data_IF_309255377120
#
_entry.id   IF_309255377120
#
_cell.length_a   1.000
_cell.length_b   1.000
_cell.length_c   1.000
_cell.angle_alpha   90.00
_cell.angle_beta   90.00
_cell.angle_gamma   90.00
#
_symmetry.space_group_name_H-M   'P 1'
#
loop_
_entity.id
_entity.type
_entity.pdbx_description
1 polymer ?
#
# COMPACT_ATOMS: atom_id res chain seq x y z
N UNK A 1 -13.64 7.26 3.32
CA UNK A 1 -12.75 5.99 3.77
C UNK A 1 -11.61 7.08 4.45
N UNK A 2 -11.39 7.00 5.62
CA UNK A 2 -9.99 7.07 6.37
C UNK A 2 -9.00 6.99 5.89
N UNK A 3 -7.90 7.52 4.87
CA UNK A 3 -7.02 7.53 4.91
C UNK A 3 -5.84 6.98 5.88
N UNK A 4 -5.79 7.26 6.57
CA UNK A 4 -4.93 7.24 7.89
C UNK A 4 -5.29 5.95 8.59
N UNK A 5 -6.35 5.36 8.41
CA UNK A 5 -6.55 4.04 9.26
C UNK A 5 -6.31 3.33 7.46
N UNK A 6 -6.44 3.23 6.30
CA UNK A 6 -6.02 2.18 5.59
C UNK A 6 -4.73 2.19 5.49
N UNK A 7 -4.18 3.39 5.55
CA UNK A 7 -2.33 3.38 5.11
C UNK A 7 -2.34 2.48 6.63
N UNK A 8 -2.49 3.02 8.05
CA UNK A 8 -2.07 1.82 8.85
C UNK A 8 -2.45 0.70 8.81
N UNK A 9 -3.36 0.02 8.38
CA UNK A 9 -4.07 -1.35 8.33
C UNK A 9 -3.14 -1.77 7.51
N UNK A 10 -2.89 -1.60 6.06
CA UNK A 10 -1.84 -1.96 4.61
C UNK A 10 -0.52 -2.25 5.79
N UNK A 11 -0.04 -1.30 6.63
CA UNK A 11 1.33 -1.38 7.55
C UNK A 11 1.22 -2.37 7.77
N UNK A 12 0.10 -2.71 8.80
CA UNK A 12 0.35 -3.89 9.90
C UNK A 12 -0.12 -5.02 8.70
N UNK A 13 -1.39 -5.18 8.14
CA UNK A 13 -1.42 -6.30 7.06
C UNK A 13 -0.07 -6.71 6.78
N UNK A 14 1.15 -5.54 6.14
CA UNK A 14 2.47 -6.60 5.37
C UNK A 14 2.83 -6.58 6.28
N UNK A 15 3.29 -6.38 8.05
CA UNK A 15 3.74 -6.91 8.94
C UNK A 15 3.87 -8.30 9.11
N UNK A 16 2.29 -8.88 9.41
CA UNK A 16 1.60 -9.81 9.64
C UNK A 16 1.47 -11.03 8.52
N UNK A 17 1.85 -10.49 6.99
CA UNK A 17 1.62 -11.69 6.47
C UNK A 17 0.15 -11.35 5.59
N UNK A 18 -0.71 -10.90 5.87
CA UNK A 18 -1.94 -11.05 5.68
C UNK A 18 -2.55 -9.94 4.33
N UNK A 19 -2.03 -10.57 3.32
CA UNK A 19 -1.82 -10.62 1.95
C UNK A 19 -2.89 -10.12 1.29
N UNK A 20 -4.15 -11.41 1.66
CA UNK A 20 -5.39 -10.39 1.42
C UNK A 20 -6.27 -8.72 1.80
N UNK A 21 -5.75 -8.70 3.20
CA UNK A 21 -6.05 -7.34 3.55
C UNK A 21 -4.94 -6.74 3.27
N UNK A 22 -3.76 -6.61 3.20
CA UNK A 22 -2.75 -5.92 2.46
C UNK A 22 -3.29 -5.52 0.84
N UNK A 23 -3.66 -6.33 -0.24
CA UNK A 23 -4.11 -6.30 -1.28
C UNK A 23 -5.44 -5.35 -1.79
N UNK A 24 -6.82 -5.50 -0.41
CA UNK A 24 -7.48 -4.57 -0.05
C UNK A 24 -7.55 -3.26 -0.01
N UNK A 25 -6.33 -3.09 1.18
CA UNK A 25 -6.39 -1.58 1.79
C UNK A 25 -5.45 -0.85 0.64
N UNK A 26 -4.67 -1.66 0.04
CA UNK A 26 -3.54 -0.75 -0.66
C UNK A 26 -4.93 -0.40 -2.48
N UNK A 27 -5.46 -1.75 -2.99
CA UNK A 27 -5.92 -0.95 -3.93
C UNK A 27 -7.23 0.29 -3.77
N UNK A 28 -8.05 0.29 -2.37
CA UNK A 28 -8.86 1.09 -1.96
C UNK A 28 -8.21 2.29 -2.16
N UNK A 29 -6.72 2.20 -1.32
CA UNK A 29 -6.19 3.32 -0.98
C UNK A 29 -5.63 4.53 -2.48
N UNK A 30 -5.01 3.51 -3.20
CA UNK A 30 -4.86 3.95 -4.30
C UNK A 30 -6.10 4.55 -5.53
N UNK A 31 -7.34 3.81 -5.50
CA UNK A 31 -8.47 4.71 -5.94
C UNK A 31 -8.53 6.17 -4.91
N UNK A 32 -8.40 6.01 -3.51
CA UNK A 32 -9.24 7.02 -3.30
C UNK A 32 -8.22 7.94 -3.56
N UNK A 33 -6.63 8.08 -3.75
CA UNK A 33 -5.43 9.04 -4.01
C UNK A 33 -6.05 9.47 -5.70
N UNK A 34 -5.96 8.61 -6.49
CA UNK A 34 -6.28 8.58 -7.48
C UNK A 34 -7.47 9.62 -8.21
N UNK A 35 -8.38 9.83 -6.58
CA UNK A 35 -10.19 10.49 -7.07
C UNK A 35 -9.83 12.08 -6.50
N UNK A 36 -8.45 12.23 -5.95
CA UNK A 36 -8.07 13.49 -5.39
C UNK A 36 -8.57 13.42 -3.92
N UNK A 37 -8.59 12.16 -3.36
CA UNK A 37 -8.54 12.35 -1.69
C UNK A 37 -7.51 12.84 -1.30
N UNK A 38 -7.59 12.97 0.02
CA UNK A 38 -6.63 13.81 0.82
C UNK A 38 -5.57 12.63 1.19
N UNK A 39 -4.16 12.75 1.08
CA UNK A 39 -3.20 10.94 1.17
C UNK A 39 -3.37 11.21 3.04
N UNK A 40 -3.04 10.37 3.61
CA UNK A 40 -2.48 10.03 5.35
C UNK A 40 -1.13 10.40 5.05
N UNK A 41 -0.81 10.79 6.64
CA UNK A 41 0.40 11.02 6.74
C UNK A 41 1.67 10.07 7.11
N UNK A 42 2.90 10.02 5.89
CA UNK A 42 3.54 9.44 5.77
C UNK A 42 4.51 9.13 6.69
N UNK A 43 4.71 10.24 7.03
CA UNK A 43 6.29 10.74 8.01
C UNK A 43 5.36 11.48 8.86
N UNK A 44 5.21 10.72 10.57
CA UNK A 44 4.42 11.33 11.35
C UNK A 44 5.27 12.53 12.17
N UNK A 45 6.52 12.67 12.08
CA UNK A 45 7.65 13.31 12.83
C UNK A 45 7.86 14.78 11.34
N UNK A 46 7.63 14.58 10.51
CA UNK A 46 7.62 15.42 9.14
C UNK A 46 6.39 16.13 8.89
N UNK A 47 6.46 17.69 8.21
CA UNK A 47 5.51 18.46 7.87
C UNK A 47 5.82 18.03 6.20
N UNK A 48 5.48 16.97 5.75
CA UNK A 48 5.38 16.53 4.64
C UNK A 48 4.28 17.70 3.70
N UNK A 49 4.12 18.43 3.01
CA UNK A 49 3.27 18.87 1.78
C UNK A 49 2.11 17.61 1.61
N UNK A 50 1.27 17.72 1.15
CA UNK A 50 0.42 17.06 0.31
C UNK A 50 0.76 16.47 -0.53
N UNK A 51 1.30 16.66 -1.44
CA UNK A 51 1.49 16.49 -2.20
C UNK A 51 3.03 15.02 -2.18
N UNK A 52 3.70 15.19 -1.55
CA UNK A 52 4.78 14.65 -0.87
C UNK A 52 3.89 13.25 -0.23
N UNK A 53 3.22 13.54 0.56
CA UNK A 53 2.16 12.50 1.34
C UNK A 53 1.66 11.92 0.28
N UNK A 54 1.18 12.51 -0.53
CA UNK A 54 -0.01 11.55 -1.81
C UNK A 54 1.08 10.59 -2.73
N UNK A 55 2.40 10.89 -2.91
CA UNK A 55 3.67 10.09 -4.10
C UNK A 55 3.85 9.06 -2.96
N UNK A 56 4.25 9.38 -1.90
CA UNK A 56 4.78 8.31 -0.80
C UNK A 56 3.88 7.33 -0.59
N UNK A 57 2.50 7.81 -0.40
CA UNK A 57 1.10 6.71 -0.18
C UNK A 57 1.05 6.04 -1.33
N UNK A 58 1.26 6.74 -2.88
CA UNK A 58 0.68 5.77 -4.06
C UNK A 58 1.71 4.87 -4.25
N UNK A 59 3.08 5.19 -4.10
CA UNK A 59 4.34 4.30 -3.95
C UNK A 59 4.32 3.25 -3.02
N UNK A 60 4.06 3.56 -2.03
CA UNK A 60 3.53 2.14 -0.67
C UNK A 60 2.97 1.37 -0.97
N UNK A 61 1.67 1.71 -1.60
CA UNK A 61 0.35 0.75 -2.21
C UNK A 61 0.96 -0.09 -3.82
N UNK A 62 2.07 0.79 -4.67
CA UNK A 62 2.32 0.41 -5.46
C UNK A 62 3.23 -0.94 -5.21
N UNK A 63 4.30 -0.34 -4.17
CA UNK A 63 5.15 -1.58 -3.80
C UNK A 63 4.65 -2.65 -3.25
N UNK A 64 3.60 -2.50 -2.20
CA UNK A 64 2.75 -3.15 -1.49
C UNK A 64 2.33 -4.73 -3.04
N UNK A 65 1.56 -4.13 -3.43
CA UNK A 65 1.01 -4.83 -4.86
C UNK A 65 1.58 -5.44 -5.49
N UNK A 66 2.94 -5.00 -5.85
CA UNK A 66 4.13 -5.51 -6.59
C UNK A 66 4.95 -6.75 -5.61
N UNK A 67 5.13 -6.30 -3.96
CA UNK A 67 4.97 -7.84 -3.67
C UNK A 67 4.42 -8.96 -3.57
N UNK A 68 3.07 -8.65 -3.64
CA UNK A 68 2.27 -9.44 -3.59
C UNK A 68 1.90 -10.94 -4.90
N UNK A 69 2.57 -9.76 -6.18
CA UNK A 69 2.68 -10.18 -7.54
C UNK A 69 3.55 -10.68 -7.55
N UNK A 70 4.97 -10.57 -6.81
CA UNK A 70 6.07 -11.00 -6.82
C UNK A 70 6.05 -12.77 -6.00
N UNK A 71 5.19 -12.38 -5.10
CA UNK A 71 5.30 -13.85 -3.87
C UNK A 71 4.33 -14.32 -4.76
N UNK A 72 3.31 -14.08 -5.62
CA UNK A 72 2.49 -15.18 -6.24
C UNK A 72 3.70 -15.71 -7.63
N UNK A 73 4.65 -14.74 -8.00
CA UNK A 73 5.54 -15.21 -9.04
C UNK A 73 6.47 -16.15 -8.85
N UNK A 74 6.43 -16.16 -7.30
CA UNK A 74 7.62 -17.32 -6.72
C UNK A 74 6.72 -18.34 -6.94
N UNK A 75 5.92 -18.62 -5.98
CA UNK A 75 4.80 -19.87 -5.96
C UNK A 75 5.04 -20.34 -7.82
N UNK A 76 4.61 -19.39 -8.05
CA UNK A 76 3.99 -20.01 -10.00
C UNK A 76 5.63 -20.79 -10.69
N UNK A 77 6.60 -19.93 -10.06
CA UNK A 77 7.91 -20.09 -10.87
C UNK A 77 9.13 -21.17 -9.65
N UNK A 78 8.54 -21.41 -8.52
CA UNK A 78 8.93 -22.72 -8.27
C UNK A 78 9.47 -24.03 -8.83
N UNK A 79 8.12 -24.05 -10.08
CA UNK A 79 8.42 -24.98 -10.47
C UNK A 79 9.76 -25.62 -11.15
N UNK A 80 10.50 -26.64 -11.27
CA UNK A 80 11.93 -26.80 -11.72
C UNK A 80 11.19 -26.94 -13.36
N UNK A 81 11.95 -25.85 -13.61
CA UNK A 81 12.36 -26.26 -15.31
C UNK A 81 12.93 -27.27 -15.66
#
# INVERSE_FOLDING_TARGET
>A
MDPQAAWDQLLAAYAAGDWDILEERATDLIAWLDRGGFPPMILRQSDLDPDWNRSLARAGCAYALSVLNDEWRVEQATFPP
#
